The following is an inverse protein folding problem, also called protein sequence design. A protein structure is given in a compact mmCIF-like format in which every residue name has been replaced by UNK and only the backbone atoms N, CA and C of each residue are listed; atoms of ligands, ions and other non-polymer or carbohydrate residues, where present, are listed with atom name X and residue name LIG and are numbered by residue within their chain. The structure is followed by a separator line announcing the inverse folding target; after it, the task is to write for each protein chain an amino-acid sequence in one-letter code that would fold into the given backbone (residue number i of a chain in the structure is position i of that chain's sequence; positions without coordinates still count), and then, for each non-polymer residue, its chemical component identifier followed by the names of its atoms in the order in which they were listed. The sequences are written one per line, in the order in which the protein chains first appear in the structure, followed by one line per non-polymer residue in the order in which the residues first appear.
data_IF_941306190172
#
_entry.id   IF_941306190172
#
_cell.length_a   1.000
_cell.length_b   1.000
_cell.length_c   1.000
_cell.angle_alpha   90.00
_cell.angle_beta   90.00
_cell.angle_gamma   90.00
#
_symmetry.space_group_name_H-M   'P 1'
#
loop_
_entity.id
_entity.type
_entity.pdbx_description
1 polymer ?
#
# COMPACT_ATOMS: atom_id res chain seq x y z
N UNK A 1 -28.49 17.42 -16.34
CA UNK A 1 -27.12 16.33 -15.99
C UNK A 1 -26.64 16.20 -15.10
N UNK A 2 -26.62 14.54 -14.63
CA UNK A 2 -26.35 14.39 -12.87
C UNK A 2 -25.05 14.73 -13.35
N UNK A 3 -24.53 15.75 -11.82
CA UNK A 3 -23.26 15.72 -11.89
C UNK A 3 -22.50 15.32 -10.69
N UNK A 4 -21.29 13.95 -10.74
CA UNK A 4 -20.40 13.66 -9.96
C UNK A 4 -19.67 14.17 -9.19
N UNK A 5 -19.25 13.84 -8.62
CA UNK A 5 -18.55 14.15 -6.93
C UNK A 5 -16.97 13.17 -7.35
N UNK A 6 -15.84 14.10 -7.62
CA UNK A 6 -14.88 13.40 -7.32
C UNK A 6 -13.79 13.98 -6.60
N UNK A 7 -13.55 13.17 -6.02
CA UNK A 7 -12.29 13.42 -4.77
C UNK A 7 -10.65 13.23 -5.09
N UNK A 8 -9.88 14.30 -4.76
CA UNK A 8 -8.80 13.68 -5.36
C UNK A 8 -8.16 13.93 -4.04
N UNK A 9 -7.90 12.58 -3.62
CA UNK A 9 -6.34 12.31 -1.89
C UNK A 9 -5.37 12.73 -2.54
N UNK A 10 -4.91 13.57 -2.23
CA UNK A 10 -3.19 14.05 -1.98
C UNK A 10 -2.81 13.64 -0.48
N UNK A 11 -2.02 12.77 -0.81
CA UNK A 11 -1.01 12.28 0.55
C UNK A 11 0.46 13.21 0.42
N UNK A 12 0.96 14.25 1.30
CA UNK A 12 1.97 14.74 1.54
C UNK A 12 2.81 14.82 3.02
N UNK A 13 3.83 14.97 2.43
CA UNK A 13 5.09 14.83 3.26
C UNK A 13 6.25 15.61 3.44
N UNK A 14 6.74 17.27 3.52
CA UNK A 14 7.51 17.58 3.18
C UNK A 14 7.61 17.60 1.53
N UNK A 15 6.34 18.48 1.15
CA UNK A 15 5.76 18.69 -0.18
C UNK A 15 5.73 20.38 -0.41
N UNK A 16 6.52 21.09 0.22
CA UNK A 16 6.01 22.39 0.25
C UNK A 16 6.57 23.20 -1.15
N UNK A 17 7.22 22.74 -1.67
CA UNK A 17 7.41 23.51 -3.13
C UNK A 17 6.65 22.55 -4.26
N UNK A 18 5.85 21.71 -3.84
CA UNK A 18 5.29 20.93 -5.43
C UNK A 18 3.75 20.76 -4.89
N UNK A 19 3.41 21.83 -3.84
CA UNK A 19 1.70 21.62 -3.43
C UNK A 19 1.06 22.67 -4.52
N UNK A 20 1.34 24.13 -4.64
CA UNK A 20 1.39 24.78 -5.58
C UNK A 20 0.91 23.91 -6.83
N UNK A 21 1.70 24.16 -7.72
CA UNK A 21 2.20 23.09 -8.74
C UNK A 21 1.31 22.11 -9.31
N UNK A 22 0.76 21.06 -8.17
CA UNK A 22 0.45 20.25 -8.08
C UNK A 22 -1.18 20.69 -8.61
N UNK A 23 -1.98 21.51 -7.46
CA UNK A 23 -3.27 22.34 -7.08
C UNK A 23 -3.44 22.76 -8.75
N UNK A 24 -2.21 23.62 -9.09
CA UNK A 24 -2.82 24.20 -10.87
C UNK A 24 -2.80 23.33 -11.91
N UNK A 25 -2.02 22.19 -11.51
CA UNK A 25 -1.92 21.31 -12.68
C UNK A 25 -2.78 20.23 -12.75
N UNK A 26 -4.15 19.92 -11.65
CA UNK A 26 -5.08 18.90 -11.42
C UNK A 26 -6.20 20.42 -11.78
N UNK A 27 -6.18 21.45 -11.52
CA UNK A 27 -7.09 22.26 -11.86
C UNK A 27 -7.29 22.20 -13.35
N UNK A 28 -6.16 22.82 -14.04
CA UNK A 28 -5.78 22.59 -15.63
C UNK A 28 -6.61 21.40 -15.87
N UNK A 29 -5.88 20.39 -15.57
CA UNK A 29 -6.74 18.67 -16.42
C UNK A 29 -8.32 18.91 -15.90
N UNK A 30 -8.75 19.26 -15.06
CA UNK A 30 -10.21 19.32 -14.12
C UNK A 30 -11.05 20.06 -15.28
N UNK A 31 -10.67 21.36 -15.63
CA UNK A 31 -11.26 22.30 -16.67
C UNK A 31 -11.04 21.58 -17.96
N UNK A 32 -10.31 20.64 -18.80
CA UNK A 32 -10.17 20.02 -19.46
C UNK A 32 -11.60 19.15 -19.73
N UNK A 33 -11.97 18.59 -18.11
CA UNK A 33 -12.67 17.27 -18.42
C UNK A 33 -14.33 18.01 -18.22
N UNK A 34 -13.82 19.00 -17.33
CA UNK A 34 -15.56 20.09 -17.99
C UNK A 34 -15.96 20.52 -19.01
N UNK A 35 -14.63 21.20 -19.64
CA UNK A 35 -14.95 21.86 -21.34
C UNK A 35 -15.43 20.77 -22.09
N UNK A 36 -14.96 19.44 -22.05
CA UNK A 36 -15.39 18.28 -22.59
C UNK A 36 -16.69 17.51 -23.24
N UNK A 37 -17.46 17.61 -24.73
CA UNK A 37 -18.37 16.71 -24.70
C UNK A 37 -18.29 15.59 -24.59
N UNK A 38 -17.17 14.96 -24.54
CA UNK A 38 -17.32 13.25 -24.33
C UNK A 38 -17.85 12.82 -22.73
N UNK A 39 -17.72 13.44 -22.09
CA UNK A 39 -18.99 12.13 -20.57
C UNK A 39 -20.02 12.70 -20.58
N UNK A 40 -20.64 11.22 -20.06
CA UNK A 40 -21.96 11.41 -19.78
C UNK A 40 -22.69 12.35 -19.12
N UNK A 41 -22.30 12.64 -17.97
CA UNK A 41 -22.28 13.48 -16.61
C UNK A 41 -21.32 14.51 -16.67
N UNK A 42 -21.78 15.69 -15.64
CA UNK A 42 -20.30 16.79 -15.11
C UNK A 42 -19.82 16.38 -14.07
N UNK A 43 -18.87 16.70 -14.09
CA UNK A 43 -18.01 16.13 -13.04
C UNK A 43 -17.24 17.62 -12.03
N UNK A 44 -18.01 17.32 -10.51
CA UNK A 44 -17.47 18.73 -9.73
C UNK A 44 -15.94 17.77 -9.02
N UNK A 45 -14.72 18.58 -8.83
CA UNK A 45 -13.82 18.18 -8.59
C UNK A 45 -13.04 18.54 -6.91
N UNK A 46 -13.29 18.10 -5.64
CA UNK A 46 -12.93 18.27 -4.47
C UNK A 46 -11.43 17.83 -3.83
N UNK A 47 -10.76 18.49 -3.52
CA UNK A 47 -9.16 17.86 -3.15
C UNK A 47 -9.87 17.78 -1.46
N UNK A 48 -8.98 16.34 -1.11
CA UNK A 48 -8.23 16.25 0.09
C UNK A 48 -6.65 15.99 0.47
N UNK A 49 -6.53 17.15 1.15
CA UNK A 49 -5.28 16.82 1.65
C UNK A 49 -4.56 16.34 2.71
N UNK A 50 -3.83 15.48 2.64
CA UNK A 50 -3.45 14.75 3.91
C UNK A 50 -1.90 15.07 4.35
N UNK A 51 -1.67 16.10 5.29
CA UNK A 51 -0.56 16.73 5.92
C UNK A 51 0.32 15.27 6.82
N UNK A 52 0.88 14.49 6.50
CA UNK A 52 1.33 13.48 7.19
C UNK A 52 2.80 13.92 8.19
N UNK A 53 2.11 15.20 8.94
CA UNK A 53 3.04 15.64 10.29
C UNK A 53 4.26 16.40 9.12
N UNK A 54 4.20 17.20 8.60
CA UNK A 54 5.39 17.74 7.74
C UNK A 54 6.01 18.63 8.65
N UNK A 55 7.46 18.86 8.46
CA UNK A 55 8.79 19.54 9.60
C UNK A 55 8.65 20.98 8.71
N UNK A 56 8.07 20.98 7.17
CA UNK A 56 8.26 22.53 5.95
C UNK A 56 7.09 23.00 6.10
N UNK A 57 6.96 23.71 5.16
CA UNK A 57 6.37 24.82 5.05
C UNK A 57 5.15 24.07 4.02
N UNK A 58 4.46 22.78 4.47
CA UNK A 58 3.47 22.09 3.40
C UNK A 58 2.10 22.26 3.78
N UNK A 59 2.21 22.32 5.13
CA UNK A 59 0.47 22.68 5.81
C UNK A 59 0.03 24.02 5.41
N UNK A 60 1.01 25.01 5.73
CA UNK A 60 0.76 26.14 5.45
C UNK A 60 0.51 26.60 3.26
N UNK A 61 0.99 26.03 2.96
CA UNK A 61 0.56 25.86 1.59
C UNK A 61 -0.89 25.55 1.50
N UNK A 62 -0.88 24.41 2.01
CA UNK A 62 -2.24 23.81 1.87
C UNK A 62 -3.22 24.48 2.45
N UNK A 63 -3.16 25.41 3.52
CA UNK A 63 -4.27 26.18 4.37
C UNK A 63 -4.18 27.28 3.11
N UNK A 64 -3.18 27.84 2.52
CA UNK A 64 -3.83 28.56 1.91
C UNK A 64 -4.31 28.48 0.78
N UNK A 65 -4.01 27.42 0.29
CA UNK A 65 -5.01 26.64 -1.01
C UNK A 65 -6.55 26.48 -0.79
N UNK A 66 -6.73 26.09 0.62
CA UNK A 66 -7.92 25.70 0.88
C UNK A 66 -8.43 27.37 1.14
N UNK A 67 -8.30 28.09 1.92
CA UNK A 67 -8.66 29.87 1.51
C UNK A 67 -8.99 30.17 -0.06
N UNK A 68 -8.34 29.97 -0.61
CA UNK A 68 -8.50 30.50 -1.91
C UNK A 68 -9.10 29.81 -2.72
N UNK A 69 -9.44 28.37 -2.31
CA UNK A 69 -10.72 26.96 -3.30
C UNK A 69 -11.83 27.48 -2.39
N UNK A 70 -11.97 27.84 -1.03
CA UNK A 70 -13.33 28.45 -0.49
C UNK A 70 -13.74 29.85 -1.44
N UNK A 71 -12.81 31.08 -1.66
CA UNK A 71 -13.42 31.97 -2.73
C UNK A 71 -13.65 31.41 -3.80
N UNK A 72 -13.17 30.38 -4.39
CA UNK A 72 -13.36 30.24 -6.03
C UNK A 72 -14.22 29.15 -5.50
N UNK A 73 -15.28 28.97 -4.64
CA UNK A 73 -16.04 27.76 -4.62
C UNK A 73 -15.35 26.17 -5.02
N UNK A 74 -14.49 25.79 -5.09
CA UNK A 74 -13.53 24.61 -5.42
C UNK A 74 -13.80 23.93 -3.97
N UNK A 75 -14.31 22.99 -3.66
CA UNK A 75 -14.43 22.31 -1.88
C UNK A 75 -12.32 22.21 -1.63
N UNK A 76 -11.58 22.26 -0.92
CA UNK A 76 -10.52 22.16 -0.25
C UNK A 76 -10.06 21.73 0.89
N UNK A 77 -10.15 20.69 1.53
CA UNK A 77 -10.38 19.99 2.54
C UNK A 77 -8.68 19.51 2.96
N UNK A 78 -8.76 19.69 4.41
CA UNK A 78 -7.30 18.47 4.70
C UNK A 78 -7.60 18.23 5.99
N UNK A 79 -6.47 17.39 6.05
CA UNK A 79 -6.36 16.90 7.42
C UNK A 79 -4.82 16.65 7.89
N UNK A 80 -4.37 17.42 8.78
CA UNK A 80 -2.48 17.34 9.37
C UNK A 80 -2.85 16.14 10.42
N UNK A 81 -1.61 15.97 10.35
CA UNK A 81 -1.22 14.62 11.41
C UNK A 81 -0.13 15.22 12.64
N UNK A 82 -0.63 14.67 14.40
CA UNK A 82 0.12 14.86 15.18
C UNK A 82 1.48 14.54 14.72
N UNK A 83 2.18 13.43 13.97
CA UNK A 83 3.58 13.62 13.45
C UNK A 83 3.51 12.40 12.11
N UNK A 84 4.42 12.38 12.15
CA UNK A 84 4.68 11.18 10.54
C UNK A 84 4.39 10.15 11.07
N UNK A 85 3.21 9.33 10.37
CA UNK A 85 2.76 7.63 10.33
C UNK A 85 2.71 6.98 8.78
N UNK A 86 3.37 7.68 7.93
CA UNK A 86 3.27 7.40 6.53
C UNK A 86 2.33 7.29 5.58
N UNK A 87 2.64 6.86 4.66
CA UNK A 87 2.27 7.51 3.65
C UNK A 87 0.49 6.50 3.46
N UNK A 88 0.58 4.67 4.23
CA UNK A 88 -0.12 4.50 4.04
C UNK A 88 -1.16 4.52 4.79
N UNK A 89 -1.03 5.22 5.73
CA UNK A 89 -1.76 6.11 7.00
C UNK A 89 -2.48 7.62 6.22
N UNK A 90 -1.41 8.13 5.54
CA UNK A 90 -2.57 9.69 4.95
C UNK A 90 -3.37 9.02 3.66
N UNK A 91 -3.26 7.99 3.23
CA UNK A 91 -3.63 7.54 2.22
C UNK A 91 -5.33 7.07 2.83
N UNK A 92 -5.05 6.26 4.10
CA UNK A 92 -6.42 5.75 4.02
C UNK A 92 -6.88 6.76 4.70
N UNK A 93 -7.07 7.64 5.47
CA UNK A 93 -7.15 9.33 5.91
C UNK A 93 -8.11 9.54 5.48
N UNK A 94 -7.00 10.33 3.63
CA UNK A 94 -7.95 10.63 2.66
C UNK A 94 -9.33 9.70 1.83
N UNK A 95 -9.03 7.86 1.98
CA UNK A 95 -10.33 7.77 1.77
C UNK A 95 -11.55 7.11 2.79
N UNK A 96 -10.69 7.24 3.81
CA UNK A 96 -12.37 7.45 4.86
C UNK A 96 -12.62 8.60 5.09
N UNK A 97 -11.75 9.58 4.58
CA UNK A 97 -12.64 10.96 4.35
C UNK A 97 -14.12 11.44 3.43
N UNK A 98 -13.41 10.94 2.29
CA UNK A 98 -13.95 10.46 0.83
C UNK A 98 -15.29 9.59 1.33
N UNK A 99 -15.08 8.28 1.96
CA UNK A 99 -16.35 7.36 2.15
C UNK A 99 -17.21 7.98 3.12
N UNK A 100 -16.97 8.93 3.98
CA UNK A 100 -17.65 9.43 4.97
C UNK A 100 -18.51 10.76 4.52
N UNK A 101 -17.97 11.65 3.18
CA UNK A 101 -18.19 12.72 2.76
C UNK A 101 -18.09 13.60 4.62
N UNK A 102 -18.60 14.90 3.85
CA UNK A 102 -18.50 15.79 4.97
C UNK A 102 -19.69 15.82 5.61
N UNK A 103 -19.75 16.75 6.87
CA UNK A 103 -21.06 16.52 7.81
C UNK A 103 -22.15 17.23 6.87
N UNK A 104 -22.92 16.31 6.36
CA UNK A 104 -24.55 16.78 6.16
C UNK A 104 -24.15 16.83 4.29
N UNK A 105 -23.04 16.75 3.80
CA UNK A 105 -22.61 16.52 2.57
C UNK A 105 -23.14 14.67 2.03
N UNK A 106 -23.24 14.43 0.65
CA UNK A 106 -23.12 13.25 0.27
C UNK A 106 -21.59 12.73 0.01
N UNK A 107 -21.28 11.48 0.44
CA UNK A 107 -20.04 11.01 0.02
C UNK A 107 -19.89 11.27 -1.58
N UNK A 108 -18.89 11.03 -1.66
CA UNK A 108 -18.13 11.19 -2.89
C UNK A 108 -18.62 10.14 -4.12
N UNK A 109 -18.67 10.19 -5.32
CA UNK A 109 -19.31 9.43 -6.34
C UNK A 109 -17.96 8.73 -6.56
N UNK A 110 -16.47 8.94 -6.69
CA UNK A 110 -15.58 8.96 -7.19
C UNK A 110 -14.71 9.04 -6.68
N UNK A 111 -12.94 8.33 -6.39
CA UNK A 111 -12.09 9.29 -5.98
C UNK A 111 -10.79 8.90 -6.46
N UNK A 112 -9.62 9.57 -6.25
CA UNK A 112 -8.58 9.67 -6.93
C UNK A 112 -7.60 9.96 -5.97
N UNK A 113 -6.24 8.90 -5.80
CA UNK A 113 -5.55 8.93 -4.85
C UNK A 113 -3.96 8.99 -6.16
N UNK A 114 -4.09 10.22 -5.72
CA UNK A 114 -2.27 10.95 -6.22
C UNK A 114 -1.10 11.22 -5.43
N UNK A 115 -0.12 11.41 -5.81
CA UNK A 115 1.01 11.87 -4.93
C UNK A 115 1.20 13.22 -5.69
N UNK A 116 1.64 14.32 -4.57
CA UNK A 116 1.98 15.63 -5.06
C UNK A 116 2.80 16.26 -5.84
N UNK A 117 4.10 15.21 -5.93
CA UNK A 117 5.04 15.07 -7.15
C UNK A 117 5.23 15.42 -8.50
N UNK A 118 3.73 15.45 -8.83
CA UNK A 118 3.55 15.12 -10.05
C UNK A 118 4.37 13.97 -10.97
N UNK A 119 5.17 12.82 -10.67
CA UNK A 119 5.31 12.04 -11.23
C UNK A 119 4.15 11.63 -12.18
N UNK A 120 3.05 11.59 -11.51
CA UNK A 120 1.33 10.76 -12.45
C UNK A 120 0.91 12.39 -13.31
N UNK A 121 1.10 12.09 -14.42
CA UNK A 121 0.31 13.60 -15.28
C UNK A 121 -1.12 13.11 -14.58
N UNK A 122 -2.14 14.80 -14.49
CA UNK A 122 -3.23 14.59 -14.13
C UNK A 122 -4.21 14.03 -15.15
N UNK A 123 -3.67 14.80 -16.22
CA UNK A 123 -4.28 14.53 -17.45
C UNK A 123 -4.49 13.44 -17.99
N UNK A 124 -3.93 12.61 -16.88
CA UNK A 124 -4.91 10.56 -17.49
C UNK A 124 -6.43 10.75 -16.04
N UNK A 125 -6.55 11.30 -15.59
CA UNK A 125 -8.00 11.37 -14.46
C UNK A 125 -9.08 11.25 -15.62
N UNK A 126 -8.88 11.93 -17.02
CA UNK A 126 -9.86 12.00 -17.97
C UNK A 126 -9.79 10.78 -18.82
N UNK A 127 -8.80 9.90 -18.94
CA UNK A 127 -8.76 8.48 -19.25
C UNK A 127 -9.35 7.39 -18.17
N UNK A 128 -8.84 7.79 -17.30
CA UNK A 128 -9.49 6.70 -16.18
C UNK A 128 -11.02 7.18 -16.19
N UNK A 129 -11.61 8.59 -16.09
CA UNK A 129 -12.96 8.73 -16.34
C UNK A 129 -13.84 8.09 -17.73
N UNK A 130 -13.05 8.07 -18.76
CA UNK A 130 -13.71 7.20 -19.84
C UNK A 130 -13.35 6.28 -19.55
N UNK A 131 -12.44 5.43 -19.11
CA UNK A 131 -12.52 3.79 -19.15
C UNK A 131 -13.75 3.44 -17.82
N UNK A 132 -14.07 4.22 -16.67
CA UNK A 132 -14.90 3.73 -16.00
C UNK A 132 -16.63 4.13 -16.67
N UNK A 133 -16.69 4.76 -17.65
CA UNK A 133 -17.82 5.10 -18.46
C UNK A 133 -17.85 4.09 -19.44
N UNK A 134 -17.10 3.80 -20.19
CA UNK A 134 -16.89 2.55 -20.91
C UNK A 134 -17.48 1.06 -20.63
N UNK A 135 -16.78 0.80 -19.23
CA UNK A 135 -16.69 -0.88 -19.09
C UNK A 135 -17.48 -0.57 -18.31
N UNK A 136 -17.94 0.18 -17.06
CA UNK A 136 -18.58 -0.38 -15.79
C UNK A 136 -17.65 -0.39 -14.79
N UNK A 137 -16.42 -0.86 -15.18
CA UNK A 137 -15.48 -1.13 -14.12
C UNK A 137 -15.38 -0.12 -12.62
N UNK A 138 -14.96 -1.20 -11.64
CA UNK A 138 -14.82 -0.41 -10.45
C UNK A 138 -13.76 0.50 -10.47
N UNK A 139 -12.67 0.45 -10.79
CA UNK A 139 -11.35 0.67 -10.65
C UNK A 139 -10.99 1.37 -11.60
N UNK A 140 -10.17 2.12 -11.99
CA UNK A 140 -8.97 2.04 -13.08
C UNK A 140 -7.43 2.64 -12.32
N UNK A 141 -6.66 1.89 -12.44
CA UNK A 141 -5.29 2.16 -12.00
C UNK A 141 -4.13 2.04 -12.86
N UNK A 142 -2.99 3.23 -12.29
CA UNK A 142 -2.44 3.27 -13.59
C UNK A 142 -0.95 2.22 -13.11
N UNK A 143 -0.12 1.60 -14.27
CA UNK A 143 0.79 0.97 -13.95
C UNK A 143 2.06 1.38 -15.09
N UNK A 144 3.08 1.78 -14.74
CA UNK A 144 4.53 2.08 -15.29
C UNK A 144 5.00 1.35 -16.14
N UNK A 145 5.15 1.09 -17.49
CA UNK A 145 5.27 0.64 -18.24
C UNK A 145 7.10 0.40 -18.76
N UNK A 146 7.61 1.92 -18.55
CA UNK A 146 8.94 2.00 -18.40
C UNK A 146 9.35 1.66 -17.38
N UNK A 147 10.81 1.08 -17.07
CA UNK A 147 11.81 1.34 -16.34
C UNK A 147 12.71 2.00 -16.16
N UNK A 148 13.31 2.59 -17.64
CA UNK A 148 13.93 3.48 -18.04
C UNK A 148 14.70 4.42 -17.34
N UNK A 149 15.68 4.28 -16.72
CA UNK A 149 16.85 5.12 -15.99
C UNK A 149 16.65 4.56 -14.37
N UNK A 150 16.01 3.52 -14.34
CA UNK A 150 16.27 2.71 -12.66
C UNK A 150 17.31 1.55 -12.39
N UNK A 151 18.34 1.45 -11.46
CA UNK A 151 19.21 0.22 -11.70
C UNK A 151 18.71 -1.10 -11.77
N UNK A 152 19.08 -1.74 -12.56
CA UNK A 152 19.30 -3.24 -13.21
C UNK A 152 18.81 -4.01 -12.03
N UNK A 153 19.74 -4.16 -11.13
CA UNK A 153 19.18 -4.79 -9.90
C UNK A 153 17.92 -4.14 -9.01
N UNK A 154 17.48 -3.07 -9.16
CA UNK A 154 16.09 -2.61 -8.55
C UNK A 154 15.17 -3.38 -9.47
N UNK A 155 15.30 -3.15 -10.52
CA UNK A 155 14.21 -3.85 -11.51
C UNK A 155 13.91 -5.45 -10.99
N UNK A 156 15.26 -6.24 -11.30
CA UNK A 156 15.57 -7.52 -10.69
C UNK A 156 14.63 -8.09 -9.66
N UNK A 157 14.79 -6.98 -8.49
CA UNK A 157 14.37 -7.67 -7.33
C UNK A 157 12.69 -7.31 -6.90
N UNK A 158 12.43 -6.36 -7.61
CA UNK A 158 10.89 -5.85 -8.35
C UNK A 158 9.50 -7.42 -8.63
N UNK A 159 10.50 -7.25 -9.86
CA UNK A 159 10.42 -8.30 -10.51
C UNK A 159 10.40 -10.14 -9.51
N UNK A 160 11.01 -9.85 -8.68
CA UNK A 160 11.03 -11.22 -7.72
C UNK A 160 9.70 -11.02 -7.19
N UNK A 161 9.71 -9.99 -6.23
CA UNK A 161 9.07 -9.47 -5.32
C UNK A 161 7.58 -10.04 -5.76
N UNK A 162 7.26 -9.05 -7.08
CA UNK A 162 5.81 -9.95 -7.71
C UNK A 162 5.70 -11.15 -8.34
N UNK A 163 6.74 -11.81 -8.46
CA UNK A 163 6.58 -13.23 -8.55
C UNK A 163 6.16 -13.82 -7.39
N UNK A 164 7.02 -13.67 -6.47
CA UNK A 164 6.71 -14.61 -5.32
C UNK A 164 5.29 -14.31 -4.42
N UNK A 165 5.47 -12.75 -4.65
CA UNK A 165 3.80 -12.34 -3.61
C UNK A 165 2.37 -13.36 -4.50
N UNK A 166 2.75 -13.26 -6.36
CA UNK A 166 1.46 -13.73 -6.80
C UNK A 166 1.56 -15.28 -6.86
N UNK A 167 2.61 -15.85 -6.60
CA UNK A 167 2.52 -17.02 -6.10
C UNK A 167 2.32 -17.84 -4.92
N UNK A 168 2.61 -17.07 -3.86
CA UNK A 168 2.42 -17.48 -2.49
C UNK A 168 1.54 -16.34 -1.62
N UNK A 169 0.66 -15.89 -2.25
CA UNK A 169 -0.03 -14.72 -1.65
C UNK A 169 -1.91 -15.19 -2.24
N UNK A 170 -2.82 -14.95 -1.91
CA UNK A 170 -3.84 -14.90 -2.52
C UNK A 170 -4.61 -13.89 -2.99
N UNK A 171 -3.71 -12.99 -3.73
CA UNK A 171 -3.51 -11.88 -4.64
C UNK A 171 -2.89 -12.16 -5.41
N UNK A 172 -3.46 -11.05 -6.51
CA UNK A 172 -2.49 -10.53 -7.88
C UNK A 172 -2.17 -8.96 -7.52
N UNK A 173 -1.33 -8.87 -7.86
CA UNK A 173 -0.32 -7.53 -7.86
C UNK A 173 0.31 -7.44 -8.87
N UNK A 174 -0.36 -6.55 -9.83
CA UNK A 174 0.07 -6.32 -11.00
C UNK A 174 1.26 -5.61 -10.87
N UNK A 175 3.03 -6.09 -12.07
CA UNK A 175 3.42 -5.55 -12.31
C UNK A 175 4.03 -4.02 -12.31
N UNK A 176 4.14 -3.16 -11.98
CA UNK A 176 4.20 -1.58 -12.06
C UNK A 176 2.91 -0.87 -11.57
N UNK A 177 2.56 -1.66 -10.77
CA UNK A 177 1.15 -0.71 -10.49
C UNK A 177 2.08 0.55 -9.21
N UNK A 178 1.19 1.44 -9.73
CA UNK A 178 1.40 2.49 -8.59
C UNK A 178 -0.04 3.28 -7.64
N UNK A 179 0.48 4.04 -7.01
CA UNK A 179 -1.15 4.23 -5.94
C UNK A 179 -2.02 4.78 -7.07
N UNK A 180 -1.75 5.37 -8.03
CA UNK A 180 -2.60 6.49 -8.48
C UNK A 180 -3.47 5.77 -9.47
N UNK A 181 -4.80 5.41 -8.95
CA UNK A 181 -5.92 5.09 -9.06
C UNK A 181 -7.42 6.07 -8.94
N UNK A 182 -8.41 5.83 -9.92
CA UNK A 182 -9.59 6.47 -9.76
C UNK A 182 -10.71 4.87 -8.97
N UNK A 183 -10.94 5.29 -8.14
CA UNK A 183 -11.79 4.14 -7.53
C UNK A 183 -13.22 4.94 -7.69
N UNK A 184 -14.68 3.85 -7.54
CA UNK A 184 -16.17 4.60 -7.40
C UNK A 184 -16.05 3.96 -5.82
N UNK A 185 -17.13 4.87 -5.55
CA UNK A 185 -17.48 4.57 -4.04
C UNK A 185 -17.42 3.14 -3.44
N UNK A 186 -18.04 2.93 -4.13
CA UNK A 186 -18.27 1.18 -3.30
C UNK A 186 -16.63 0.55 -3.00
N UNK A 187 -16.52 1.00 -3.93
CA UNK A 187 -14.61 0.45 -3.81
C UNK A 187 -13.57 1.41 -2.92
N UNK A 188 -13.64 2.40 -2.51
CA UNK A 188 -13.37 3.46 -1.57
C UNK A 188 -13.92 3.03 -0.22
N UNK A 189 -15.52 2.62 0.09
CA UNK A 189 -15.81 2.02 1.31
C UNK A 189 -15.09 1.26 1.79
N UNK A 190 -15.20 0.25 0.99
CA UNK A 190 -14.23 -1.35 1.40
C UNK A 190 -13.72 -1.11 1.90
N UNK A 191 -12.13 -0.62 1.17
CA UNK A 191 -10.67 -0.52 1.45
C UNK A 191 -10.48 1.46 2.90
N UNK A 192 -11.89 1.58 3.07
CA UNK A 192 -11.61 2.59 3.90
C UNK A 192 -12.49 2.00 5.29
N UNK A 193 -13.22 0.49 5.24
CA UNK A 193 -13.58 0.10 6.34
C UNK A 193 -12.61 -1.25 6.77
N UNK A 194 -11.46 -0.94 6.37
CA UNK A 194 -10.42 -2.01 6.73
C UNK A 194 -9.48 -1.50 7.52
N UNK A 195 -9.44 -1.51 8.79
CA UNK A 195 -8.56 -0.55 9.60
C UNK A 195 -7.56 -1.47 9.83
N UNK A 196 -6.76 -2.11 9.27
CA UNK A 196 -5.44 -2.66 9.48
C UNK A 196 -4.53 -1.44 9.76
N UNK A 197 -3.79 -1.95 10.84
CA UNK A 197 -2.76 -0.99 11.27
C UNK A 197 -1.19 -1.26 10.65
N UNK A 198 -1.10 -2.10 9.99
CA UNK A 198 0.22 -2.58 9.10
C UNK A 198 -0.77 -2.69 7.44
N UNK A 199 -0.55 -1.20 6.72
CA UNK A 199 -1.72 -1.45 5.59
C UNK A 199 -0.07 -1.68 4.27
N UNK A 200 -0.90 -2.14 3.17
CA UNK A 200 -0.15 -2.64 2.11
C UNK A 200 -0.85 -2.26 0.76
N UNK A 201 -1.44 -1.05 0.43
CA UNK A 201 -2.27 -0.77 0.00
C UNK A 201 -2.57 -1.22 -1.44
N UNK A 202 -1.66 -1.65 -2.19
CA UNK A 202 -1.76 -2.51 -3.11
C UNK A 202 -2.14 -3.79 -3.29
N UNK A 203 -1.84 -4.51 -2.30
CA UNK A 203 -2.34 -5.68 -1.46
C UNK A 203 -3.73 -5.77 -1.45
N UNK A 204 -4.18 -4.89 -0.10
CA UNK A 204 -6.01 -4.18 -0.07
C UNK A 204 -6.39 -4.05 -1.35
N UNK A 205 -6.11 -3.35 -2.22
CA UNK A 205 -7.16 -2.94 -3.61
C UNK A 205 -7.01 -4.43 -4.01
N UNK A 206 -5.89 -5.30 -4.09
CA UNK A 206 -5.99 -6.76 -5.14
C UNK A 206 -6.80 -7.26 -4.36
N UNK A 207 -7.02 -7.67 -3.00
CA UNK A 207 -7.69 -8.08 -1.87
C UNK A 207 -9.42 -8.16 -1.96
N UNK A 208 -9.81 -6.54 -2.28
CA UNK A 208 -11.10 -6.15 -1.95
C UNK A 208 -12.11 -6.93 -3.46
N UNK A 209 -11.12 -7.14 -4.24
CA UNK A 209 -11.82 -8.41 -5.47
C UNK A 209 -12.67 -7.42 -6.24
N UNK A 210 -12.50 -5.47 -6.18
CA UNK A 210 -13.40 -5.19 -7.56
C UNK A 210 -12.66 -5.08 -8.59
N UNK A 211 -13.49 -5.14 -9.87
CA UNK A 211 -13.40 -5.23 -11.04
C UNK A 211 -12.19 -3.75 -11.43
N UNK A 212 -10.82 -4.10 -11.95
CA UNK A 212 -10.14 -2.81 -11.88
C UNK A 212 -9.09 -2.69 -13.40
N UNK A 213 -9.50 -2.04 -13.87
CA UNK A 213 -8.79 -1.88 -15.64
C UNK A 213 -7.29 -0.72 -15.16
N UNK A 214 -6.70 -1.21 -16.40
CA UNK A 214 -5.18 -0.72 -15.66
C UNK A 214 -4.92 0.23 -17.11
N UNK A 215 -4.67 1.41 -17.01
CA UNK A 215 -3.78 2.23 -17.89
C UNK A 215 -2.37 2.44 -17.98
N UNK A 216 -1.52 2.35 -19.09
CA UNK A 216 -0.43 2.39 -18.96
C UNK A 216 0.21 3.82 -19.17
N UNK A 217 1.44 3.93 -18.13
CA UNK A 217 1.70 5.37 -18.58
C UNK A 217 3.00 5.44 -18.52
N UNK A 218 4.47 6.63 -18.92
CA UNK A 218 5.51 6.89 -19.07
C UNK A 218 5.47 7.49 -17.52
N UNK A 219 6.87 6.82 -17.18
CA UNK A 219 7.30 7.74 -15.60
C UNK A 219 7.83 9.78 -16.33
N UNK A 220 7.23 10.53 -15.92
CA UNK A 220 8.03 11.64 -15.81
C UNK A 220 8.67 11.74 -14.49
N UNK A 221 9.63 12.28 -15.06
CA UNK A 221 10.87 12.77 -13.83
C UNK A 221 9.94 14.10 -12.84
N UNK A 222 10.35 13.77 -11.33
CA UNK A 222 10.00 14.95 -10.57
C UNK A 222 10.44 16.28 -10.77
N UNK A 223 9.14 16.99 -10.56
CA UNK A 223 9.67 18.70 -10.61
C UNK A 223 10.33 18.49 -9.44
N UNK A 224 10.49 18.61 -8.21
CA UNK A 224 11.49 18.90 -7.13
C UNK A 224 11.35 17.64 -5.90
N UNK A 225 12.77 17.54 -5.22
CA UNK A 225 12.89 16.60 -4.06
C UNK A 225 13.36 15.28 -4.55
N UNK A 226 14.32 14.69 -3.47
CA UNK A 226 14.58 14.04 -3.80
C UNK A 226 14.12 12.18 -3.44
N UNK A 227 14.23 11.52 -3.63
CA UNK A 227 13.50 10.15 -3.62
C UNK A 227 14.41 9.80 -2.23
N UNK A 228 13.81 9.56 -1.15
CA UNK A 228 13.47 9.50 0.74
C UNK A 228 14.04 7.83 0.61
N UNK A 229 13.47 6.96 -0.54
CA UNK A 229 13.31 5.34 -0.10
C UNK A 229 14.45 5.01 -0.40
N UNK A 230 15.40 4.70 0.70
CA UNK A 230 16.95 3.38 0.97
C UNK A 230 16.29 2.09 0.30
N UNK A 231 17.20 1.14 -0.31
CA UNK A 231 17.42 0.19 -0.73
C UNK A 231 16.84 -0.83 0.46
N UNK A 232 17.28 -0.38 2.03
CA UNK A 232 16.57 -1.13 3.01
C UNK A 232 15.31 -1.33 3.37
N UNK A 233 14.78 0.48 2.98
CA UNK A 233 13.48 0.68 3.67
C UNK A 233 11.81 0.02 2.62
N UNK A 234 12.65 -0.30 0.96
CA UNK A 234 11.75 -0.92 0.07
C UNK A 234 12.04 -2.21 0.62
N UNK A 235 13.19 -2.83 0.84
CA UNK A 235 13.38 -4.70 1.27
C UNK A 235 11.87 -4.80 2.41
N UNK A 236 12.78 -3.66 3.62
CA UNK A 236 11.80 -3.35 4.95
C UNK A 236 9.91 -3.81 4.26
N UNK A 237 9.55 -2.98 3.33
CA UNK A 237 7.97 -2.59 3.04
C UNK A 237 7.49 -4.15 2.20
N UNK A 238 8.57 -4.48 1.31
CA UNK A 238 8.10 -5.71 0.36
C UNK A 238 8.43 -7.14 1.55
N UNK A 239 8.96 -7.11 2.76
CA UNK A 239 8.66 -8.10 3.46
C UNK A 239 8.06 -7.86 4.06
N UNK A 240 7.36 -6.67 4.76
CA UNK A 240 6.16 -6.62 5.52
C UNK A 240 4.95 -7.12 4.96
N UNK A 241 4.64 -6.39 3.28
CA UNK A 241 3.80 -6.40 2.57
C UNK A 241 3.34 -8.17 2.32
N UNK A 242 5.02 -8.95 1.97
CA UNK A 242 4.70 -10.35 2.04
C UNK A 242 4.04 -10.92 2.88
N UNK A 243 4.60 -10.38 4.92
CA UNK A 243 4.27 -11.10 5.56
C UNK A 243 2.51 -11.14 5.63
N UNK A 244 1.98 -9.96 5.46
CA UNK A 244 0.95 -9.79 5.95
C UNK A 244 -0.58 -10.25 4.82
N UNK A 245 0.05 -10.61 3.75
CA UNK A 245 -0.97 -11.21 2.61
C UNK A 245 -0.56 -12.49 2.31
N UNK A 246 0.86 -13.01 2.81
CA UNK A 246 1.43 -14.56 3.13
C UNK A 246 1.46 -15.41 4.23
N UNK A 247 0.38 -16.40 4.11
CA UNK A 247 0.54 -17.63 5.71
C UNK A 247 1.28 -18.54 5.31
N UNK A 248 1.64 -18.41 4.27
CA UNK A 248 2.63 -19.40 3.92
C UNK A 248 4.32 -20.09 4.08
N UNK A 249 4.55 -18.56 4.72
CA UNK A 249 5.86 -18.88 5.44
C UNK A 249 6.08 -19.92 6.88
N UNK A 250 4.70 -19.47 7.51
CA UNK A 250 4.29 -20.21 8.93
C UNK A 250 3.99 -21.76 8.32
N UNK A 251 3.20 -21.98 7.20
CA UNK A 251 2.80 -23.41 6.84
C UNK A 251 4.13 -23.70 6.89
N UNK A 252 5.45 -23.11 5.96
CA UNK A 252 6.17 -23.95 5.48
C UNK A 252 7.38 -24.16 6.43
N UNK A 253 7.26 -23.32 7.64
CA UNK A 253 8.42 -23.81 8.47
C UNK A 253 7.47 -24.58 9.60
N UNK A 254 6.00 -25.18 9.94
CA UNK A 254 5.10 -25.96 10.21
C UNK A 254 5.17 -27.45 9.29
N UNK A 255 5.57 -27.78 7.88
CA UNK A 255 5.56 -28.78 6.91
C UNK A 255 7.07 -28.60 6.94
N UNK A 256 8.57 -28.31 7.18
CA UNK A 256 9.51 -28.54 7.33
C UNK A 256 9.94 -29.48 9.02
N UNK A 257 9.36 -28.80 9.71
CA UNK A 257 9.34 -28.95 11.16
C UNK A 257 8.73 -30.38 11.28
N UNK A 258 7.75 -30.73 10.54
CA UNK A 258 7.28 -32.17 10.75
C UNK A 258 8.10 -33.00 9.34
N UNK A 259 8.59 -32.59 8.59
CA UNK A 259 9.65 -33.26 7.74
C UNK A 259 11.09 -33.87 8.71
N UNK A 260 11.39 -33.03 9.37
CA UNK A 260 12.09 -33.30 10.23
C UNK A 260 11.94 -34.10 11.53
N UNK A 261 10.83 -33.86 12.07
CA UNK A 261 10.87 -34.89 13.35
C UNK A 261 10.16 -36.00 12.90
N UNK A 262 9.74 -36.23 11.66
CA UNK A 262 9.35 -37.95 10.69
C UNK A 262 10.65 -39.18 11.01
N UNK A 263 11.71 -37.52 10.21
CA UNK A 263 13.00 -38.40 9.61
C UNK A 263 13.95 -38.50 11.12
N UNK A 264 13.49 -37.59 12.56
CA UNK A 264 14.10 -37.73 13.39
C UNK A 264 13.78 -39.27 14.14
N UNK A 265 12.71 -39.01 14.01
CA UNK A 265 11.57 -41.12 14.57
C UNK A 265 12.51 -41.69 13.90
N UNK A 266 12.38 -41.67 12.45
CA UNK A 266 13.07 -43.37 11.44
C UNK A 266 14.06 -43.25 12.32
N UNK A 267 15.24 -42.40 12.07
CA UNK A 267 16.75 -42.29 12.23
C UNK A 267 16.78 -42.80 13.86
N UNK A 268 15.97 -42.57 14.97
CA UNK A 268 16.18 -43.20 16.26
C UNK A 268 15.56 -44.91 16.06
N UNK A 269 14.88 -45.20 15.70
CA UNK A 269 14.48 -46.60 15.20
C UNK A 269 15.48 -47.45 14.64
N UNK A 270 16.18 -46.63 13.92
CA UNK A 270 17.41 -47.00 13.13
C UNK A 270 18.83 -47.48 14.60
N UNK A 271 18.89 -45.92 14.97
CA UNK A 271 19.93 -46.40 16.46
C UNK A 271 19.39 -47.57 17.05
N UNK A 272 18.56 -47.62 17.76
CA UNK A 272 17.72 -48.49 18.72
C UNK A 272 17.76 -49.81 18.41
N UNK A 273 17.52 -50.07 17.03
CA UNK A 273 17.52 -51.90 16.59
C UNK A 273 19.25 -52.06 16.48
N UNK A 274 20.30 -50.92 15.83
CA UNK A 274 21.13 -51.14 15.39
C UNK A 274 22.11 -51.24 16.55
N UNK A 275 22.16 -50.87 17.66
CA UNK A 275 22.31 -50.75 19.13
C UNK A 275 21.89 -52.12 19.84
N UNK A 276 20.69 -52.62 19.64
CA UNK A 276 20.64 -54.04 19.80
C UNK A 276 21.05 -55.30 19.25
N UNK A 277 21.32 -55.29 18.34
CA UNK A 277 21.83 -56.11 17.33
C UNK A 277 23.33 -56.21 17.28
N UNK A 278 24.30 -55.53 17.25
CA UNK A 278 25.66 -54.79 17.05
C UNK A 278 26.58 -54.55 18.32
N UNK A 279 25.76 -54.35 19.50
CA UNK A 279 26.31 -54.05 20.48
C UNK A 279 26.63 -52.37 20.34
N UNK A 280 27.04 -51.85 21.70
CA UNK A 280 27.67 -50.53 21.81
C UNK A 280 28.73 -49.96 21.11
N UNK A 281 28.22 -48.67 20.68
CA UNK A 281 29.41 -48.30 19.82
C UNK A 281 29.43 -46.83 20.15
N UNK A 282 30.51 -46.49 21.03
CA UNK A 282 30.93 -44.97 21.85
C UNK A 282 31.69 -44.06 20.96
N UNK A 283 31.87 -43.65 19.67
CA UNK A 283 32.00 -42.34 19.47
C UNK A 283 31.18 -41.79 18.47
N UNK A 284 30.64 -40.84 19.08
CA UNK A 284 29.60 -39.87 18.78
C UNK A 284 28.84 -38.60 19.17
N UNK A 285 30.23 -38.34 20.14
CA UNK A 285 29.86 -37.09 21.02
C UNK A 285 29.82 -35.78 20.42
N UNK A 286 30.48 -35.68 18.94
CA UNK A 286 30.64 -34.22 18.23
C UNK A 286 29.61 -34.49 17.31
N UNK A 287 29.23 -35.50 16.53
CA UNK A 287 27.84 -35.52 16.17
C UNK A 287 26.55 -35.50 16.45
N UNK A 288 26.46 -35.64 18.11
CA UNK A 288 25.08 -35.36 18.60
C UNK A 288 25.41 -34.23 19.09
N UNK A 289 26.22 -33.37 19.29
CA UNK A 289 26.96 -32.01 19.47
C UNK A 289 25.95 -31.17 18.07
N UNK A 290 27.07 -31.63 17.01
CA UNK A 290 26.44 -31.22 15.97
C UNK A 290 24.80 -31.20 16.04
N UNK A 291 24.21 -32.30 15.63
CA UNK A 291 22.81 -32.47 15.74
C UNK A 291 22.13 -31.45 16.76
N UNK A 292 22.27 -31.41 17.71
CA UNK A 292 21.47 -30.87 18.88
C UNK A 292 21.65 -28.84 18.55
N UNK A 293 22.68 -28.53 17.83
CA UNK A 293 23.37 -27.07 17.63
C UNK A 293 22.36 -27.24 16.32
N UNK A 294 22.42 -27.88 15.32
CA UNK A 294 21.43 -27.46 14.27
C UNK A 294 20.23 -27.55 13.97
N UNK A 295 19.40 -28.47 14.84
CA UNK A 295 18.19 -28.59 15.36
C UNK A 295 17.58 -27.24 16.53
N UNK A 296 18.81 -27.05 17.18
CA UNK A 296 18.71 -26.03 18.13
C UNK A 296 18.35 -24.97 17.43
N UNK A 297 19.05 -24.31 16.39
CA UNK A 297 19.27 -23.27 16.09
C UNK A 297 17.83 -23.13 14.71
N UNK A 298 17.20 -24.15 14.10
CA UNK A 298 16.26 -24.36 13.29
C UNK A 298 14.96 -23.98 13.96
N UNK A 299 15.00 -24.59 15.48
CA UNK A 299 13.65 -24.40 16.44
C UNK A 299 13.91 -22.84 16.77
N UNK A 300 15.10 -22.28 16.94
CA UNK A 300 15.16 -20.43 17.02
C UNK A 300 14.55 -20.28 16.35
N UNK A 301 14.75 -20.51 14.87
CA UNK A 301 14.85 -19.31 13.42
C UNK A 301 13.27 -19.53 13.13
N UNK A 302 12.40 -21.11 13.89
CA UNK A 302 11.10 -20.75 13.82
C UNK A 302 10.71 -19.90 14.45
N UNK A 303 10.54 -20.37 15.99
CA UNK A 303 9.93 -19.36 17.38
C UNK A 303 10.67 -18.43 16.87
N UNK A 304 11.36 -17.51 16.11
CA UNK A 304 11.84 -16.35 15.52
C UNK A 304 10.51 -15.87 14.48
N UNK A 305 10.40 -16.40 13.91
CA UNK A 305 9.03 -16.52 12.66
C UNK A 305 7.86 -16.36 13.37
N UNK A 306 7.43 -17.33 13.88
CA UNK A 306 6.25 -17.17 15.44
C UNK A 306 6.17 -15.72 15.77
N UNK A 307 7.33 -15.38 16.41
CA UNK A 307 7.72 -14.26 17.04
C UNK A 307 6.93 -12.87 16.38
N UNK A 308 7.57 -13.10 15.40
CA UNK A 308 7.14 -11.74 13.88
C UNK A 308 5.64 -11.70 13.72
N UNK A 309 4.76 -12.77 13.33
CA UNK A 309 3.48 -13.29 13.75
C UNK A 309 2.57 -12.65 14.97
N UNK A 310 3.44 -13.14 15.85
CA UNK A 310 2.56 -12.45 17.15
C UNK A 310 2.70 -10.95 17.54
N UNK A 311 4.01 -10.67 17.04
CA UNK A 311 4.19 -8.98 17.36
C UNK A 311 3.16 -8.57 16.16
N UNK A 312 2.94 -8.38 15.42
CA UNK A 312 1.89 -8.27 14.49
C UNK A 312 0.16 -8.37 15.08
N UNK A 313 0.12 -9.46 15.51
CA UNK A 313 -1.25 -9.86 16.43
C UNK A 313 -1.50 -8.88 17.21
N UNK A 314 -0.44 -8.35 18.05
CA UNK A 314 -0.38 -7.69 19.50
C UNK A 314 -0.62 -6.24 18.94
N UNK A 315 0.25 -5.79 17.88
CA UNK A 315 -0.21 -4.32 17.08
C UNK A 315 -1.80 -4.23 16.95
N UNK A 316 -2.26 -5.50 16.30
CA UNK A 316 -3.93 -4.99 15.73
C UNK A 316 -4.24 -5.09 17.30
N UNK A 317 -4.41 -5.91 17.95
CA UNK A 317 -5.05 -6.15 19.52
C UNK A 317 -5.08 -4.94 19.88
N UNK A 318 -4.41 -4.44 19.97
CA UNK A 318 -3.75 -2.32 20.66
C UNK A 318 -5.50 -1.82 20.28
N UNK A 319 -5.41 -2.38 19.40
CA UNK A 319 -6.58 -1.15 18.67
C UNK A 319 -6.09 0.13 19.06
N UNK A 320 -5.33 1.06 18.40
CA UNK A 320 -4.59 2.00 18.52
C UNK A 320 -5.31 2.73 17.07
N UNK A 321 -5.10 3.82 17.42
CA UNK A 321 -5.80 4.37 15.62
C UNK A 321 -4.56 4.52 14.72
N UNK A 322 -4.31 4.43 13.59
CA UNK A 322 -3.60 4.29 12.51
C UNK A 322 -3.20 5.75 12.41
N UNK A 323 -3.84 6.93 12.67
CA UNK A 323 -3.14 7.75 12.73
C UNK A 323 -4.07 8.76 13.74
N UNK A 324 -3.68 9.53 14.31
CA UNK A 324 -3.74 10.67 14.98
C UNK A 324 -3.97 12.25 14.68
N UNK A 325 -4.91 12.91 14.35
CA UNK A 325 -4.99 13.89 13.69
C UNK A 325 -5.06 15.23 14.28
N UNK A 326 -3.86 16.12 14.25
CA UNK A 326 -3.64 17.44 15.11
C UNK A 326 -4.85 18.34 14.77
N UNK A 327 -4.80 18.38 13.29
CA UNK A 327 -5.95 19.93 12.70
C UNK A 327 -6.58 19.52 11.70
N UNK A 328 -7.60 19.42 11.65
CA UNK A 328 -8.63 19.44 9.99
C UNK A 328 -9.46 20.73 10.12
N UNK A 329 -9.86 20.79 8.75
CA UNK A 329 -11.49 22.04 7.75
C UNK A 329 -12.28 21.10 7.00
N UNK A 330 -12.44 19.92 8.00
CA UNK A 330 -13.23 18.66 7.65
C UNK A 330 -14.62 18.64 9.31
N UNK A 331 -15.28 19.10 8.90
CA UNK A 331 -16.39 18.98 9.88
C UNK A 331 -16.37 17.41 9.78
N UNK A 332 -16.92 17.09 11.34
CA UNK A 332 -17.11 15.40 11.07
C UNK A 332 -18.83 15.77 11.61
#
# INVERSE_FOLDING_TARGET
MECKRIDIIVPCYNEEQNIEAFYEAVQVAAAHIEESSEFACSYDFSYIFIDDGSTDGTLEQIKLIADRGAEELTAVKYISFSRNFGKEAAMYAGLKASAKGSKGGKPSDLAVIMDADLQHPPALIGEMLRRIEETGCDSVAARRVSRKGEPRIRSAFARLFYKIMNRYCDIEIVDGAVDFRLMNHAMVKAVAEMPETQRFSKGIFAWVGFDTEWIEFENVRRLAGETKWTVWGLTKYAVDGFIDFADSPLKFAGAFGGVVAAGSAIYLIIEIIKTIVMGKDTPGYASTICLILFFGGIIIAILGLIGEYIGRMYLETKGRPIYVEKESNIEE
#
